data_IF_250236940222
#
_entry.id   IF_250236940222
#
_cell.length_a   1.000
_cell.length_b   1.000
_cell.length_c   1.000
_cell.angle_alpha   90.00
_cell.angle_beta   90.00
_cell.angle_gamma   90.00
#
_symmetry.space_group_name_H-M   'P 1'
#
loop_
_entity.id
_entity.type
_entity.pdbx_description
1 polymer ?
#
# COMPACT_ATOMS: atom_id res chain seq x y z
N UNK A 1 17.24 12.59 21.53
CA UNK A 1 17.99 12.88 20.77
C UNK A 1 18.00 11.17 20.04
N UNK A 2 16.51 11.01 18.84
CA UNK A 2 16.23 9.97 18.09
C UNK A 2 17.58 9.90 17.22
N UNK A 3 18.37 8.87 17.41
CA UNK A 3 19.39 8.58 16.29
C UNK A 3 18.90 7.58 15.24
N UNK A 4 18.17 7.73 14.35
CA UNK A 4 18.10 7.37 13.21
C UNK A 4 19.05 6.29 12.68
N UNK A 5 19.24 4.80 12.56
CA UNK A 5 20.44 3.77 11.96
C UNK A 5 20.47 3.98 10.24
N UNK A 6 21.54 4.08 10.45
CA UNK A 6 21.77 3.70 8.78
C UNK A 6 20.74 3.58 7.45
N UNK A 7 20.56 3.98 6.83
CA UNK A 7 19.46 3.93 4.99
C UNK A 7 19.84 2.48 4.83
N UNK A 8 19.24 1.64 4.61
CA UNK A 8 18.70 0.81 4.19
C UNK A 8 17.80 1.03 2.86
N UNK A 9 18.49 1.86 1.87
CA UNK A 9 18.13 2.80 0.66
C UNK A 9 16.17 2.65 0.51
N UNK A 10 15.38 3.67 1.48
CA UNK A 10 14.04 3.31 1.23
C UNK A 10 13.69 3.55 0.13
N UNK A 11 13.05 3.29 -0.71
CA UNK A 11 12.50 3.42 -1.84
C UNK A 11 12.11 4.63 -2.08
N UNK A 12 11.97 6.31 -3.26
CA UNK A 12 11.23 6.94 -3.27
C UNK A 12 10.02 6.55 -3.60
N UNK A 13 9.35 8.14 -3.10
CA UNK A 13 7.63 7.46 -3.81
C UNK A 13 7.70 7.85 -5.47
N UNK A 14 8.67 8.23 -6.18
CA UNK A 14 8.53 8.19 -7.59
C UNK A 14 8.91 6.86 -8.23
N UNK A 15 9.97 6.59 -7.31
CA UNK A 15 10.58 4.96 -7.77
C UNK A 15 9.73 4.13 -7.69
N UNK A 16 8.22 4.39 -6.63
CA UNK A 16 7.51 3.49 -6.46
C UNK A 16 6.50 3.72 -7.29
N UNK A 17 5.90 4.88 -7.98
CA UNK A 17 4.86 4.83 -8.92
C UNK A 17 5.27 4.36 -10.09
N UNK A 18 7.26 4.55 -10.45
CA UNK A 18 7.37 3.86 -12.03
C UNK A 18 6.91 2.45 -11.61
N UNK A 19 6.78 1.60 -10.78
CA UNK A 19 6.55 0.38 -10.52
C UNK A 19 5.42 -0.08 -11.43
N UNK A 20 5.13 -1.14 -12.37
CA UNK A 20 4.36 -2.11 -12.98
C UNK A 20 3.06 -2.11 -11.84
N UNK A 21 1.82 -1.78 -11.78
CA UNK A 21 0.50 -2.33 -11.23
C UNK A 21 0.33 -4.16 -10.98
N UNK A 22 -0.19 -4.52 -9.96
CA UNK A 22 -0.11 -5.42 -9.42
C UNK A 22 -1.78 -5.59 -9.25
N UNK A 23 -1.90 -7.02 -9.17
CA UNK A 23 -3.12 -7.69 -8.30
C UNK A 23 -2.73 -8.26 -6.85
N UNK A 24 -3.29 -8.61 -5.86
CA UNK A 24 -3.98 -7.58 -5.63
C UNK A 24 -2.98 -5.84 -5.40
N UNK A 25 -3.53 -4.79 -5.29
CA UNK A 25 -2.27 -3.86 -5.38
C UNK A 25 -1.33 -3.50 -4.15
N UNK A 26 -0.43 -2.65 -4.86
CA UNK A 26 1.08 -2.79 -3.55
C UNK A 26 0.31 -0.95 -3.38
N UNK A 27 0.55 -1.15 -1.76
CA UNK A 27 0.94 0.23 -0.88
C UNK A 27 2.14 0.22 -0.10
N UNK A 28 2.33 1.75 -0.37
CA UNK A 28 4.27 2.68 -0.15
C UNK A 28 3.59 3.12 1.04
N UNK A 29 4.17 3.33 2.48
CA UNK A 29 4.75 3.69 3.50
C UNK A 29 5.87 4.09 3.53
N UNK A 30 6.27 5.31 4.10
CA UNK A 30 7.94 5.48 4.49
C UNK A 30 8.99 4.47 3.58
N UNK A 31 9.00 4.47 2.79
CA UNK A 31 9.99 3.90 1.94
C UNK A 31 9.84 2.28 1.92
N UNK A 32 8.90 2.38 2.67
CA UNK A 32 8.60 0.26 2.66
C UNK A 32 6.99 -0.11 1.45
N UNK A 33 7.59 -1.40 0.48
CA UNK A 33 6.36 -1.26 -0.14
C UNK A 33 5.83 -2.95 0.35
N UNK A 34 4.54 -3.00 0.56
CA UNK A 34 3.67 -3.96 0.78
C UNK A 34 2.59 -4.45 -0.52
N UNK A 35 2.24 -5.14 0.09
CA UNK A 35 1.40 -6.21 -1.42
C UNK A 35 0.00 -6.03 -0.56
N UNK A 36 -1.24 -5.53 -0.67
CA UNK A 36 -2.34 -5.42 -0.25
C UNK A 36 -2.78 -7.16 -0.15
N UNK A 37 -3.62 -7.73 1.02
CA UNK A 37 -3.89 -9.00 0.72
C UNK A 37 -4.93 -9.56 -0.38
N UNK A 38 -4.83 -10.70 -0.58
CA UNK A 38 -6.32 -10.90 -1.71
C UNK A 38 -7.56 -10.90 -1.19
N UNK A 39 -8.33 -9.84 -2.01
CA UNK A 39 -9.51 -9.44 -1.42
C UNK A 39 -10.41 -10.94 -1.00
N UNK A 40 -11.54 -10.63 -0.18
CA UNK A 40 -12.37 -11.20 0.17
C UNK A 40 -13.80 -11.29 0.08
N UNK A 41 -14.59 -11.83 -0.52
CA UNK A 41 -16.17 -11.31 -0.76
C UNK A 41 -16.88 -10.62 -0.04
N UNK A 42 -17.08 -10.64 1.47
CA UNK A 42 -17.54 -10.29 3.08
C UNK A 42 -16.57 -8.76 2.73
N UNK A 43 -15.19 -8.71 2.72
CA UNK A 43 -15.10 -7.20 2.56
C UNK A 43 -15.22 -6.50 1.42
N UNK A 44 -15.47 -7.13 0.48
CA UNK A 44 -15.79 -6.37 -0.75
C UNK A 44 -17.43 -6.07 -0.77
N UNK A 45 -18.04 -6.60 -0.25
CA UNK A 45 -19.67 -6.47 0.24
C UNK A 45 -19.40 -5.18 0.76
N UNK A 46 -19.03 -5.39 2.06
CA UNK A 46 -18.85 -3.86 3.31
C UNK A 46 -18.35 -2.82 2.58
N UNK A 47 -17.20 -2.81 1.99
CA UNK A 47 -16.95 -2.02 0.88
C UNK A 47 -17.77 -1.17 -0.33
N UNK A 48 -18.15 -1.98 -0.93
CA UNK A 48 -19.54 -1.65 -2.26
C UNK A 48 -20.79 -1.30 -1.06
N UNK A 49 -21.31 -1.31 -0.01
CA UNK A 49 -22.56 -1.05 0.60
C UNK A 49 -21.92 0.66 1.08
N UNK A 50 -20.75 0.48 2.07
CA UNK A 50 -20.25 1.96 2.74
C UNK A 50 -20.10 2.79 1.60
N UNK A 51 -19.74 2.58 0.15
CA UNK A 51 -19.24 3.25 -0.49
C UNK A 51 -20.37 4.33 -1.35
N UNK A 52 -21.90 3.32 -1.16
CA UNK A 52 -23.07 3.57 -1.67
C UNK A 52 -23.68 4.50 -0.74
N UNK A 53 -23.23 4.40 0.13
CA UNK A 53 -23.97 4.95 1.30
C UNK A 53 -23.74 6.56 1.69
N UNK A 54 -22.31 6.52 1.68
CA UNK A 54 -21.53 8.23 1.63
C UNK A 54 -21.35 9.05 0.40
#
# INVERSE_FOLDING_TARGET
>A
MFTTIEDKQSLSLEAFLALPETKPAREYYHGIVTQKPMPKGKHSILQFELASAI
#
